data_IF_083617821736
#
_entry.id   IF_083617821736
#
_cell.length_a   1.000
_cell.length_b   1.000
_cell.length_c   1.000
_cell.angle_alpha   90.00
_cell.angle_beta   90.00
_cell.angle_gamma   90.00
#
_symmetry.space_group_name_H-M   'P 1'
#
loop_
_entity.id
_entity.type
_entity.pdbx_description
1 polymer ?
#
# COMPACT_ATOMS: atom_id res chain seq x y z
N UNK A 1 -1.95 -9.94 -5.06
CA UNK A 1 -0.75 -9.30 -6.11
C UNK A 1 -0.30 -8.23 -5.14
N UNK A 2 0.79 -8.11 -4.75
CA UNK A 2 1.25 -6.81 -3.54
C UNK A 2 1.59 -5.80 -4.14
N UNK A 3 1.62 -5.39 -5.20
CA UNK A 3 2.40 -4.44 -6.07
C UNK A 3 3.59 -3.86 -5.99
N UNK A 4 4.07 -4.59 -5.35
CA UNK A 4 5.59 -4.37 -5.18
C UNK A 4 6.26 -5.30 -5.88
N UNK A 5 7.49 -4.61 -5.84
CA UNK A 5 8.69 -5.25 -6.89
C UNK A 5 9.60 -6.59 -5.75
N UNK A 6 9.27 -6.63 -4.66
CA UNK A 6 10.34 -7.84 -3.79
C UNK A 6 9.17 -8.93 -4.06
N UNK A 7 7.86 -8.77 -3.88
CA UNK A 7 6.78 -9.68 -4.46
C UNK A 7 6.98 -10.73 -5.68
N UNK A 8 7.68 -10.22 -6.80
CA UNK A 8 8.12 -10.57 -8.05
C UNK A 8 9.93 -10.33 -8.67
N UNK A 9 10.13 -10.58 -7.30
CA UNK A 9 11.85 -10.41 -8.09
C UNK A 9 12.19 -11.38 -8.82
N UNK A 10 12.03 -12.25 -8.85
CA UNK A 10 12.44 -13.80 -9.73
C UNK A 10 12.32 -13.21 -11.12
N UNK A 11 11.34 -12.30 -11.46
CA UNK A 11 10.43 -12.11 -12.64
C UNK A 11 11.82 -11.01 -13.55
N UNK A 12 12.40 -10.42 -12.20
CA UNK A 12 13.69 -9.52 -13.28
C UNK A 12 14.73 -9.95 -13.73
N UNK A 13 15.23 -10.94 -13.34
CA UNK A 13 15.93 -11.83 -13.99
C UNK A 13 15.71 -11.97 -15.46
N UNK A 14 14.27 -12.23 -15.85
CA UNK A 14 14.21 -12.56 -17.00
C UNK A 14 13.84 -11.61 -17.81
N UNK A 15 13.15 -10.13 -17.20
CA UNK A 15 12.41 -9.14 -17.73
C UNK A 15 13.73 -7.95 -17.99
N UNK A 16 14.44 -8.00 -17.10
CA UNK A 16 15.50 -6.66 -16.65
C UNK A 16 16.74 -6.99 -16.90
N UNK A 17 17.26 -7.99 -16.18
CA UNK A 17 18.79 -8.00 -15.99
C UNK A 17 19.02 -8.78 -17.25
N UNK A 18 18.62 -9.88 -17.32
CA UNK A 18 19.00 -10.86 -18.60
C UNK A 18 19.07 -9.95 -20.03
N UNK A 19 18.14 -9.34 -20.49
CA UNK A 19 18.01 -8.54 -21.02
C UNK A 19 19.13 -7.13 -21.18
N UNK A 20 18.66 -6.82 -20.11
CA UNK A 20 19.77 -5.52 -20.26
C UNK A 20 21.38 -6.38 -20.28
N UNK A 21 21.85 -7.46 -19.79
CA UNK A 21 23.51 -8.08 -20.30
C UNK A 21 23.80 -8.33 -21.34
N UNK A 22 22.43 -8.52 -22.61
CA UNK A 22 22.47 -8.56 -23.64
C UNK A 22 22.72 -7.68 -24.76
N UNK A 23 22.69 -6.14 -24.23
CA UNK A 23 23.00 -5.11 -24.82
C UNK A 23 24.55 -5.36 -25.51
N UNK A 24 24.75 -4.93 -26.60
CA UNK A 24 25.91 -4.85 -26.98
C UNK A 24 26.92 -4.12 -26.42
N UNK A 25 26.60 -3.01 -25.88
CA UNK A 25 27.31 -2.23 -25.04
C UNK A 25 27.13 -2.71 -23.32
N UNK A 26 26.96 -3.74 -22.85
CA UNK A 26 27.32 -4.29 -21.40
C UNK A 26 28.37 -4.81 -21.32
N UNK A 27 28.88 -4.33 -20.38
CA UNK A 27 30.43 -4.32 -20.08
C UNK A 27 30.46 -5.83 -19.29
N UNK A 28 31.74 -6.71 -19.36
CA UNK A 28 31.36 -7.77 -18.72
C UNK A 28 31.73 -7.75 -17.35
N UNK A 29 32.20 -7.08 -16.57
CA UNK A 29 32.30 -7.03 -15.37
C UNK A 29 30.74 -6.32 -14.60
N UNK A 30 29.96 -6.16 -15.25
CA UNK A 30 28.91 -5.58 -15.12
C UNK A 30 27.75 -6.18 -14.13
N UNK A 31 28.33 -7.26 -13.84
CA UNK A 31 27.49 -8.11 -12.61
C UNK A 31 27.95 -8.22 -11.38
N UNK A 32 29.17 -7.83 -11.13
CA UNK A 32 30.24 -7.79 -10.68
C UNK A 32 30.20 -6.49 -9.51
N UNK A 33 29.82 -5.21 -10.37
CA UNK A 33 29.37 -4.11 -9.79
C UNK A 33 27.79 -4.38 -9.02
N UNK A 34 26.88 -4.70 -10.15
CA UNK A 34 25.63 -4.49 -9.41
C UNK A 34 25.07 -5.98 -8.62
N UNK A 35 26.25 -6.89 -8.46
CA UNK A 35 25.91 -7.46 -7.27
C UNK A 35 26.67 -6.97 -5.66
N UNK A 36 27.80 -6.62 -6.02
CA UNK A 36 28.62 -5.42 -4.97
C UNK A 36 27.00 -4.82 -4.61
N UNK A 37 26.55 -3.95 -5.35
CA UNK A 37 25.54 -3.12 -4.70
C UNK A 37 24.04 -4.21 -4.64
N UNK A 38 23.79 -4.92 -4.72
CA UNK A 38 22.31 -5.70 -4.55
C UNK A 38 22.79 -6.09 -2.91
N UNK A 39 24.28 -6.59 -2.51
CA UNK A 39 24.34 -7.03 -1.36
C UNK A 39 24.21 -6.23 -0.50
N UNK A 40 24.06 -4.52 -0.65
CA UNK A 40 23.53 -3.59 0.57
C UNK A 40 22.22 -3.82 0.59
N UNK A 41 21.47 -4.49 0.21
CA UNK A 41 20.04 -4.67 0.28
C UNK A 41 20.00 -6.16 0.85
N UNK A 42 20.73 -7.22 0.92
CA UNK A 42 20.66 -8.20 1.46
C UNK A 42 20.59 -8.08 2.72
N UNK A 43 19.20 -9.17 3.08
CA UNK A 43 19.36 -9.74 4.89
C UNK A 43 20.64 -10.07 5.67
N UNK A 44 21.30 -10.95 5.33
CA UNK A 44 22.51 -11.34 5.23
C UNK A 44 23.45 -10.85 4.88
N UNK A 45 24.21 -9.37 4.44
CA UNK A 45 25.18 -8.93 3.72
C UNK A 45 26.51 -10.34 3.81
N UNK A 46 26.87 -10.33 2.85
CA UNK A 46 28.33 -10.94 2.63
C UNK A 46 29.33 -9.93 2.68
N UNK A 47 30.30 -10.73 3.84
CA UNK A 47 31.96 -9.82 4.48
C UNK A 47 32.22 -9.14 2.97
N UNK A 48 32.49 -8.20 2.62
CA UNK A 48 33.11 -7.46 1.53
C UNK A 48 34.91 -7.36 1.33
N UNK A 49 35.11 -7.92 2.61
CA UNK A 49 37.03 -8.61 2.59
C UNK A 49 36.99 -10.08 2.00
N UNK A 50 35.94 -10.68 2.29
CA UNK A 50 36.59 -12.22 2.12
C UNK A 50 35.10 -12.35 0.59
N UNK A 51 34.02 -13.15 0.92
CA UNK A 51 32.88 -13.80 0.10
C UNK A 51 32.75 -13.09 -0.49
N UNK A 52 32.38 -11.82 -0.41
CA UNK A 52 31.74 -10.74 -1.89
C UNK A 52 33.27 -10.29 -2.77
N UNK A 53 34.41 -9.92 -2.22
CA UNK A 53 35.48 -9.68 -3.72
C UNK A 53 35.68 -11.41 -3.96
N UNK A 54 35.45 -12.61 -3.34
CA UNK A 54 35.43 -13.52 -4.77
C UNK A 54 34.56 -13.89 -5.51
N UNK A 55 33.57 -13.25 -4.97
CA UNK A 55 32.21 -13.78 -6.13
C UNK A 55 32.36 -12.37 -7.28
N UNK A 56 32.77 -11.01 -7.17
CA UNK A 56 33.19 -10.06 -7.61
C UNK A 56 34.18 -9.88 -8.81
N UNK A 57 35.41 -10.80 -8.41
CA UNK A 57 36.73 -11.11 -8.85
C UNK A 57 36.26 -11.64 -10.20
N UNK A 58 35.24 -12.29 -9.98
CA UNK A 58 34.89 -13.85 -11.31
C UNK A 58 33.30 -12.98 -11.85
N UNK A 59 33.42 -12.66 -13.16
CA UNK A 59 32.21 -12.11 -13.52
C UNK A 59 31.21 -13.09 -13.99
N UNK A 60 31.66 -14.44 -14.01
CA UNK A 60 30.15 -15.87 -14.58
C UNK A 60 29.81 -15.88 -13.14
N UNK A 61 31.22 -15.77 -11.60
CA UNK A 61 30.16 -15.97 -10.46
C UNK A 61 29.33 -14.77 -9.99
N UNK A 62 29.34 -13.51 -10.48
CA UNK A 62 29.23 -12.92 -9.47
C UNK A 62 27.63 -12.67 -10.29
N UNK A 63 27.46 -13.26 -12.16
CA UNK A 63 26.00 -13.41 -12.60
C UNK A 63 25.22 -13.95 -12.27
N UNK A 64 25.89 -15.38 -11.41
CA UNK A 64 25.17 -16.71 -11.16
C UNK A 64 24.74 -16.32 -10.00
N UNK A 65 25.75 -15.67 -8.68
CA UNK A 65 25.12 -15.26 -7.56
C UNK A 65 23.74 -14.29 -7.39
N UNK A 66 24.23 -13.16 -8.86
CA UNK A 66 22.69 -12.50 -8.93
C UNK A 66 21.97 -12.73 -8.95
N UNK A 67 21.61 -13.78 -10.13
CA UNK A 67 20.42 -14.51 -10.42
C UNK A 67 19.75 -15.26 -9.49
N UNK A 68 20.75 -16.18 -8.85
CA UNK A 68 20.16 -16.96 -7.79
C UNK A 68 19.82 -16.11 -6.20
N UNK A 69 19.91 -14.84 -6.34
CA UNK A 69 19.55 -14.08 -5.11
C UNK A 69 17.76 -14.25 -5.05
N UNK A 70 17.72 -14.80 -4.09
CA UNK A 70 15.76 -15.11 -4.00
C UNK A 70 15.12 -13.32 -2.78
N UNK A 71 13.93 -13.04 -3.46
CA UNK A 71 13.01 -12.60 -2.22
C UNK A 71 13.44 -12.15 -0.97
N UNK A 72 13.71 -13.35 -0.59
CA UNK A 72 13.62 -13.91 0.86
C UNK A 72 15.37 -13.55 1.54
N UNK A 73 16.18 -13.34 0.45
CA UNK A 73 17.64 -12.64 0.87
C UNK A 73 17.61 -11.62 1.00
N UNK A 74 16.74 -10.86 1.01
CA UNK A 74 16.63 -9.19 0.53
C UNK A 74 15.72 -8.23 1.65
N UNK A 75 16.15 -7.26 2.26
CA UNK A 75 15.59 -6.92 3.52
C UNK A 75 14.67 -6.31 3.65
N UNK A 76 13.52 -6.44 2.03
CA UNK A 76 12.11 -5.88 1.92
C UNK A 76 12.03 -4.81 0.65
N UNK A 77 10.81 -4.60 0.54
CA UNK A 77 10.40 -4.22 -0.91
C UNK A 77 11.50 -2.34 -0.76
N UNK A 78 12.10 -1.30 0.60
CA UNK A 78 12.40 -0.39 0.20
C UNK A 78 14.08 -0.25 -0.18
N UNK A 79 14.24 -1.70 0.50
CA UNK A 79 15.91 -2.34 0.02
C UNK A 79 16.21 -2.37 -1.20
N UNK A 80 15.27 -3.01 -1.95
CA UNK A 80 14.86 -3.54 -3.23
C UNK A 80 14.68 -2.24 -3.82
N UNK A 81 13.80 -1.60 -4.20
CA UNK A 81 13.62 -0.07 -4.58
C UNK A 81 14.90 0.85 -4.68
N UNK A 82 15.81 1.00 -3.61
CA UNK A 82 16.52 1.62 -3.14
C UNK A 82 17.86 0.76 -4.23
N UNK A 83 17.77 -0.33 -4.32
CA UNK A 83 18.67 -1.00 -5.02
C UNK A 83 18.56 -0.90 -6.69
N UNK A 84 17.03 -0.69 -6.88
CA UNK A 84 17.15 -0.34 -8.27
C UNK A 84 17.25 1.44 -9.02
N UNK A 85 17.21 1.75 -8.08
CA UNK A 85 17.38 3.44 -8.14
C UNK A 85 19.29 3.50 -7.96
N UNK A 86 20.07 2.76 -7.07
CA UNK A 86 21.57 2.79 -7.36
C UNK A 86 22.01 1.97 -8.31
N UNK A 87 21.68 0.76 -8.69
CA UNK A 87 21.94 0.02 -10.07
C UNK A 87 21.90 0.97 -11.32
N UNK A 88 20.84 2.18 -10.87
CA UNK A 88 21.26 3.03 -12.37
C UNK A 88 23.04 3.56 -12.30
N UNK A 89 22.91 4.30 -11.28
CA UNK A 89 24.04 4.77 -11.05
C UNK A 89 25.22 4.63 -11.22
N UNK A 90 25.62 2.97 -10.96
CA UNK A 90 25.97 1.55 -11.15
C UNK A 90 26.27 1.44 -12.53
N UNK A 91 25.12 1.70 -13.29
CA UNK A 91 25.33 1.37 -14.73
C UNK A 91 25.85 2.53 -15.50
N UNK A 92 25.59 3.75 -14.84
CA UNK A 92 25.78 4.85 -15.62
C UNK A 92 27.72 5.51 -15.51
N UNK A 93 27.70 4.52 -14.31
CA UNK A 93 29.44 5.04 -13.95
C UNK A 93 30.32 4.43 -15.19
N UNK A 94 29.89 2.94 -15.93
CA UNK A 94 30.47 2.36 -16.98
C UNK A 94 30.11 3.39 -18.65
N UNK A 95 29.85 4.85 -17.89
CA UNK A 95 30.03 5.74 -19.68
C UNK A 95 28.96 5.47 -20.73
N UNK A 96 28.27 4.57 -20.50
CA UNK A 96 27.45 3.90 -21.62
C UNK A 96 26.12 4.35 -21.81
N UNK A 97 25.28 6.19 -22.11
CA UNK A 97 24.30 6.59 -21.67
C UNK A 97 22.94 5.32 -22.56
N UNK A 98 23.40 4.95 -23.50
CA UNK A 98 22.53 3.62 -24.38
C UNK A 98 21.92 2.77 -23.21
N UNK A 99 22.98 2.36 -22.47
CA UNK A 99 22.62 0.96 -21.16
C UNK A 99 21.71 1.41 -20.42
N UNK A 100 22.18 2.98 -20.14
CA UNK A 100 21.82 3.33 -18.67
C UNK A 100 20.27 3.94 -19.23
N UNK A 101 19.97 3.92 -20.55
CA UNK A 101 18.28 4.13 -21.25
C UNK A 101 17.73 3.04 -21.09
N UNK A 102 18.55 1.90 -21.96
CA UNK A 102 17.97 0.44 -22.01
C UNK A 102 17.65 0.04 -20.24
N UNK A 103 18.26 0.12 -19.61
CA UNK A 103 17.81 0.02 -17.94
C UNK A 103 17.03 0.32 -17.42
N UNK A 104 16.43 1.94 -18.29
CA UNK A 104 15.37 2.58 -17.90
C UNK A 104 13.87 2.43 -18.55
N UNK A 105 14.40 1.86 -19.76
CA UNK A 105 13.07 1.21 -20.52
C UNK A 105 12.67 0.16 -20.72
N UNK A 106 13.73 -0.78 -19.73
CA UNK A 106 13.44 -2.39 -19.54
C UNK A 106 12.76 -2.22 -17.68
N UNK A 107 13.01 -1.37 -16.82
CA UNK A 107 12.13 -0.90 -15.47
C UNK A 107 11.06 -0.77 -15.87
N UNK A 108 10.94 0.39 -16.53
CA UNK A 108 9.24 1.38 -17.19
C UNK A 108 8.52 -0.33 -17.03
N UNK A 109 8.76 -0.64 -18.46
CA UNK A 109 7.99 -1.93 -19.34
C UNK A 109 7.79 -2.87 -17.63
N UNK A 110 8.54 -3.84 -17.09
CA UNK A 110 8.40 -4.09 -15.64
C UNK A 110 7.35 -3.83 -15.09
N UNK A 111 7.50 -2.69 -14.29
CA UNK A 111 6.66 -2.01 -13.72
C UNK A 111 5.10 -1.68 -14.29
N UNK A 112 4.89 -1.87 -15.35
CA UNK A 112 3.63 -1.54 -15.66
C UNK A 112 3.19 -3.06 -16.44
N UNK A 113 3.81 -3.81 -16.54
CA UNK A 113 4.01 -4.97 -16.48
C UNK A 113 3.08 -5.56 -15.91
N UNK A 114 3.60 -5.72 -14.12
CA UNK A 114 3.15 -6.28 -13.03
C UNK A 114 2.11 -5.24 -12.43
N UNK A 115 2.34 -4.22 -12.90
CA UNK A 115 0.77 -3.27 -12.48
C UNK A 115 1.53 -2.46 -10.69
N UNK A 116 3.04 -2.62 -10.78
CA UNK A 116 3.90 -2.41 -9.51
C UNK A 116 3.56 -0.91 -9.56
N UNK A 117 3.41 -0.83 -7.73
CA UNK A 117 3.65 0.85 -7.35
C UNK A 117 3.51 2.04 -7.63
N UNK A 118 4.67 1.71 -8.68
CA UNK A 118 5.74 2.94 -8.74
C UNK A 118 5.66 3.44 -10.15
N UNK A 119 5.79 5.00 -10.03
CA UNK A 119 6.27 5.71 -11.71
C UNK A 119 7.33 5.50 -11.82
N UNK A 120 8.00 5.93 -12.84
CA UNK A 120 9.98 5.65 -13.29
C UNK A 120 9.85 7.12 -13.67
N UNK A 121 10.77 7.63 -12.95
CA UNK A 121 11.06 9.33 -13.43
C UNK A 121 12.65 9.38 -13.82
N UNK A 122 12.88 10.16 -14.96
CA UNK A 122 14.45 10.35 -14.68
C UNK A 122 15.26 11.20 -13.83
N UNK A 123 16.17 11.09 -13.60
CA UNK A 123 17.40 10.25 -14.07
C UNK A 123 17.04 8.38 -13.99
N UNK A 124 16.51 8.13 -12.76
CA UNK A 124 16.18 6.76 -12.56
C UNK A 124 15.65 7.15 -11.13
N UNK A 125 14.34 6.89 -10.87
CA UNK A 125 13.42 7.70 -9.99
C UNK A 125 12.14 6.82 -9.35
N UNK A 126 12.06 5.84 -8.41
CA UNK A 126 10.32 4.94 -8.30
C UNK A 126 10.03 5.76 -7.12
N UNK A 127 8.76 6.35 -7.97
CA UNK A 127 7.95 7.05 -7.29
C UNK A 127 6.75 6.34 -6.93
N UNK A 128 5.97 6.35 -5.51
CA UNK A 128 4.93 5.59 -5.29
C UNK A 128 3.67 6.54 -5.80
N UNK A 129 2.51 5.55 -6.64
CA UNK A 129 1.56 5.93 -7.61
C UNK A 129 0.20 6.20 -5.92
N UNK A 130 -0.58 7.14 -6.26
CA UNK A 130 -1.67 7.10 -5.62
C UNK A 130 -2.38 6.09 -5.76
N UNK A 131 -2.76 4.89 -7.01
CA UNK A 131 -3.39 4.07 -6.58
C UNK A 131 -2.23 2.94 -5.80
N UNK A 132 -1.12 2.57 -5.67
CA UNK A 132 0.01 1.89 -5.00
C UNK A 132 -0.50 2.27 -3.36
N UNK A 133 -0.44 3.83 -3.23
CA UNK A 133 -0.42 4.08 -1.84
C UNK A 133 -1.80 3.42 -1.40
N UNK A 134 -2.97 3.91 -1.88
CA UNK A 134 -4.39 3.28 -1.17
C UNK A 134 -4.28 1.56 -1.25
N UNK A 135 -3.88 1.33 -2.53
CA UNK A 135 -3.44 -0.16 -2.51
C UNK A 135 -2.60 -0.53 -1.11
N UNK A 136 -1.64 -0.13 -0.76
CA UNK A 136 -1.15 -0.44 0.35
C UNK A 136 -1.67 -0.01 1.47
N UNK A 137 -2.70 1.04 1.68
CA UNK A 137 -3.21 1.51 2.84
C UNK A 137 -4.26 0.55 3.50
N UNK A 138 -5.21 -0.42 2.33
CA UNK A 138 -6.13 -0.89 1.98
C UNK A 138 -5.36 -2.75 2.78
N UNK A 139 -4.13 -2.47 2.14
CA UNK A 139 -3.65 -4.00 3.04
C UNK A 139 -3.03 -3.93 4.17
N UNK A 140 -2.53 -2.64 4.83
CA UNK A 140 -2.21 -2.00 6.13
C UNK A 140 -3.86 -2.53 6.97
N UNK A 141 -4.49 -1.91 6.49
CA UNK A 141 -5.97 -1.75 6.90
C UNK A 141 -6.01 -3.65 7.53
N UNK A 142 -6.10 -4.40 6.53
CA UNK A 142 -6.10 -5.69 6.57
C UNK A 142 -4.94 -6.28 7.79
N UNK A 143 -4.14 -6.23 7.53
CA UNK A 143 -3.28 -6.44 8.95
C UNK A 143 -3.62 -6.09 10.24
N UNK A 144 -3.76 -4.62 10.30
CA UNK A 144 -4.20 -4.12 11.39
C UNK A 144 -5.53 -4.62 11.93
N UNK A 145 -6.90 -5.12 10.88
CA UNK A 145 -7.79 -5.36 11.64
C UNK A 145 -7.75 -6.76 11.97
N UNK A 146 -6.57 -7.60 11.19
CA UNK A 146 -6.48 -9.05 11.43
C UNK A 146 -6.19 -9.58 13.06
N UNK A 147 -5.64 -8.38 13.84
CA UNK A 147 -5.26 -8.60 15.33
C UNK A 147 -6.69 -8.69 16.40
N UNK A 148 -7.47 -8.21 16.02
CA UNK A 148 -8.60 -8.49 16.62
C UNK A 148 -9.57 -8.98 15.95
N UNK A 149 -10.44 -9.89 16.74
CA UNK A 149 -11.48 -10.78 16.23
C UNK A 149 -12.68 -10.15 15.89
N UNK A 150 -12.98 -9.18 16.80
CA UNK A 150 -14.30 -8.40 15.33
C UNK A 150 -13.82 -7.50 14.64
N UNK A 151 -12.99 -6.56 14.84
CA UNK A 151 -12.65 -5.65 13.19
C UNK A 151 -11.89 -6.65 12.49
N UNK A 152 -11.96 -8.20 12.52
CA UNK A 152 -11.40 -9.06 11.46
C UNK A 152 -12.42 -8.99 10.76
N UNK A 153 -13.99 -9.87 11.73
CA UNK A 153 -14.92 -9.74 10.67
C UNK A 153 -15.67 -8.60 10.09
N UNK A 154 -15.76 -7.23 10.81
CA UNK A 154 -15.97 -6.00 9.77
C UNK A 154 -15.15 -5.95 8.67
N UNK A 155 -13.57 -6.09 8.84
CA UNK A 155 -13.20 -6.39 7.61
C UNK A 155 -13.54 -6.89 6.66
N UNK A 156 -13.70 -8.72 6.79
CA UNK A 156 -14.13 -9.72 6.18
C UNK A 156 -15.62 -9.27 5.26
N UNK A 157 -16.43 -8.67 6.30
CA UNK A 157 -17.97 -8.39 5.95
C UNK A 157 -17.82 -7.08 4.45
N UNK A 158 -17.06 -6.16 4.91
CA UNK A 158 -16.76 -5.63 3.86
C UNK A 158 -15.68 -5.47 2.65
N UNK A 159 -14.66 -6.74 2.58
CA UNK A 159 -14.56 -7.27 1.57
C UNK A 159 -15.36 -8.08 0.44
N UNK A 160 -16.21 -8.93 1.40
CA UNK A 160 -17.45 -9.88 0.81
C UNK A 160 -18.31 -8.45 0.20
N UNK A 161 -18.52 -7.71 0.74
CA UNK A 161 -19.58 -6.82 0.02
C UNK A 161 -19.61 -5.76 -1.21
N UNK A 162 -17.93 -6.00 -1.44
CA UNK A 162 -17.41 -5.55 -2.52
C UNK A 162 -17.34 -6.58 -3.31
N UNK A 163 -17.16 -7.57 -2.96
CA UNK A 163 -16.97 -8.52 -4.01
C UNK A 163 -18.28 -9.21 -4.59
N UNK A 164 -19.52 -9.12 -3.67
CA UNK A 164 -21.01 -8.96 -4.03
C UNK A 164 -21.12 -8.24 -5.88
N UNK A 165 -21.06 -7.12 -5.39
CA UNK A 165 -20.94 -6.05 -6.73
C UNK A 165 -20.59 -6.53 -7.93
N UNK A 166 -19.75 -7.58 -7.95
CA UNK A 166 -19.51 -8.40 -9.44
C UNK A 166 -20.33 -8.79 -9.48
N UNK A 167 -21.21 -9.35 -9.34
CA UNK A 167 -22.32 -9.88 -9.87
C UNK A 167 -23.97 -9.26 -9.49
N UNK A 168 -23.98 -8.76 -8.86
CA UNK A 168 -24.97 -7.57 -8.93
C UNK A 168 -24.72 -6.52 -8.30
N UNK A 169 -25.43 -5.37 -9.18
CA UNK A 169 -24.80 -3.99 -8.53
C UNK A 169 -25.89 -3.15 -8.00
N UNK A 170 -27.24 -3.67 -7.91
CA UNK A 170 -28.53 -2.92 -7.45
C UNK A 170 -27.59 -1.68 -6.17
N UNK A 171 -29.28 -1.06 -6.60
CA UNK A 171 -29.25 -0.25 -4.95
C UNK A 171 -28.40 -0.48 -3.57
N UNK A 172 -29.55 -1.75 -3.30
CA UNK A 172 -29.44 -2.19 -2.04
C UNK A 172 -27.94 -2.79 -1.95
N UNK A 173 -27.31 -3.37 -3.04
CA UNK A 173 -26.23 -4.13 -2.83
C UNK A 173 -24.68 -2.83 -2.69
N UNK A 174 -25.03 -2.20 -3.25
CA UNK A 174 -24.48 -1.20 -3.15
C UNK A 174 -24.16 0.00 -1.72
N UNK A 175 -26.08 0.19 -1.01
CA UNK A 175 -26.11 0.73 0.50
C UNK A 175 -25.28 -0.39 1.09
N UNK A 176 -25.42 -2.03 1.22
CA UNK A 176 -24.87 -2.73 2.11
C UNK A 176 -23.29 -2.55 2.20
N UNK A 177 -22.38 -2.27 1.13
CA UNK A 177 -21.05 -2.20 0.54
C UNK A 177 -20.80 -1.17 1.70
N UNK A 178 -21.35 0.05 1.43
CA UNK A 178 -21.52 1.71 2.34
C UNK A 178 -21.46 0.90 3.85
N UNK A 179 -22.59 0.97 3.97
CA UNK A 179 -23.08 0.20 5.21
C UNK A 179 -21.49 -0.59 6.50
N UNK A 180 -21.61 -1.57 5.87
CA UNK A 180 -20.25 -2.41 6.18
C UNK A 180 -19.16 -1.76 6.28
N UNK A 181 -18.31 -0.68 5.52
CA UNK A 181 -17.21 -0.03 5.32
C UNK A 181 -17.77 0.88 6.59
N UNK A 182 -18.59 1.61 6.50
CA UNK A 182 -19.02 2.46 7.85
C UNK A 182 -18.92 1.83 9.65
N UNK A 183 -19.29 0.36 9.52
CA UNK A 183 -19.16 -0.11 10.61
C UNK A 183 -17.87 -0.86 10.81
N UNK A 184 -17.07 -0.91 9.82
CA UNK A 184 -15.66 -0.86 9.58
C UNK A 184 -14.82 0.01 10.64
N UNK A 185 -15.21 1.41 10.03
CA UNK A 185 -14.79 2.77 10.95
C UNK A 185 -14.98 2.76 11.68
N UNK A 186 -16.40 2.74 12.09
CA UNK A 186 -17.10 3.01 13.83
C UNK A 186 -15.99 1.60 14.60
N UNK A 187 -16.19 0.36 14.21
CA UNK A 187 -15.45 0.03 15.12
C UNK A 187 -13.84 0.09 15.25
N UNK A 188 -13.14 0.68 14.17
CA UNK A 188 -11.64 1.19 14.55
C UNK A 188 -11.51 2.12 15.32
N UNK A 189 -12.48 3.25 15.13
CA UNK A 189 -12.77 4.42 16.25
C UNK A 189 -12.76 4.00 17.58
N UNK A 190 -14.11 3.00 17.86
CA UNK A 190 -14.35 2.38 18.82
C UNK A 190 -13.41 1.53 19.52
N UNK A 191 -12.00 1.68 19.27
CA UNK A 191 -10.76 0.96 19.41
C UNK A 191 -9.93 1.91 19.09
N UNK A 192 -10.42 3.32 19.24
CA UNK A 192 -9.35 3.95 19.52
C UNK A 192 -8.98 4.38 20.42
N UNK A 193 -7.81 4.62 21.09
CA UNK A 193 -7.19 4.98 22.63
C UNK A 193 -7.91 6.00 23.51
N UNK A 194 -7.50 7.09 22.64
CA UNK A 194 -8.17 8.46 23.31
C UNK A 194 -9.70 8.26 23.68
N UNK A 195 -10.71 7.63 22.40
CA UNK A 195 -12.37 6.89 23.11
C UNK A 195 -12.33 6.12 24.03
N UNK A 196 -11.65 5.05 24.29
CA UNK A 196 -11.48 3.81 24.94
C UNK A 196 -11.23 4.59 26.97
N UNK A 197 -10.43 5.60 26.74
CA UNK A 197 -10.18 6.51 27.87
C UNK A 197 -11.17 7.17 27.98
N UNK A 198 -12.06 7.66 27.14
CA UNK A 198 -13.32 8.70 27.58
C UNK A 198 -13.76 7.84 28.24
N UNK A 199 -14.62 6.93 27.56
CA UNK A 199 -15.62 6.16 27.87
C UNK A 199 -15.10 5.39 28.95
N UNK A 200 -13.65 5.55 29.59
CA UNK A 200 -13.96 4.39 30.84
C UNK A 200 -13.65 5.51 32.01
N UNK A 201 -13.62 6.74 31.93
CA UNK A 201 -14.23 7.40 32.93
C UNK A 201 -15.33 8.07 32.88
N UNK A 202 -16.49 7.33 32.35
CA UNK A 202 -17.94 7.46 32.44
C UNK A 202 -18.28 6.26 33.33
N UNK A 203 -19.00 6.41 34.64
CA UNK A 203 -19.21 5.93 35.39
C UNK A 203 -20.88 5.12 35.03
N UNK A 204 -21.52 6.14 33.75
CA UNK A 204 -22.47 5.74 33.39
C UNK A 204 -22.89 5.34 32.17
N UNK A 205 -23.33 3.84 31.30
CA UNK A 205 -23.28 3.34 29.94
C UNK A 205 -24.00 4.63 29.05
N UNK A 206 -24.93 5.48 29.57
CA UNK A 206 -25.49 6.74 28.92
C UNK A 206 -24.74 7.54 28.68
N UNK A 207 -23.86 7.58 29.38
CA UNK A 207 -22.90 9.03 29.38
C UNK A 207 -21.46 8.58 28.37
N UNK A 208 -21.17 7.10 27.85
CA UNK A 208 -20.38 6.80 27.24
C UNK A 208 -20.74 7.44 25.44
N UNK A 209 -19.75 7.33 24.88
CA UNK A 209 -19.85 7.87 23.68
C UNK A 209 -19.81 6.53 22.71
N UNK A 210 -20.58 6.36 21.24
CA UNK A 210 -20.55 5.20 21.07
C UNK A 210 -20.76 4.87 19.65
N UNK A 211 -21.62 6.36 18.63
CA UNK A 211 -21.72 6.60 17.79
C UNK A 211 -20.62 7.22 17.09
N UNK A 212 -20.32 6.99 15.74
CA UNK A 212 -18.95 7.28 15.20
C UNK A 212 -18.99 8.93 15.31
N UNK A 213 -19.72 9.55 15.31
CA UNK A 213 -19.81 11.03 15.58
C UNK A 213 -18.86 11.84 16.45
N UNK A 214 -19.73 11.27 17.72
CA UNK A 214 -19.59 11.58 18.59
C UNK A 214 -18.09 10.76 19.17
N UNK A 215 -17.75 9.61 18.90
CA UNK A 215 -16.42 9.23 18.68
C UNK A 215 -15.33 10.33 17.84
N UNK A 216 -15.66 10.41 17.01
CA UNK A 216 -14.62 11.13 16.22
C UNK A 216 -14.62 13.09 17.16
N UNK A 217 -15.60 13.26 17.63
CA UNK A 217 -14.77 14.43 18.88
C UNK A 217 -14.04 13.78 20.14
N UNK A 218 -14.20 12.89 20.25
CA UNK A 218 -12.55 12.36 21.23
C UNK A 218 -11.81 12.10 20.62
N UNK A 219 -11.19 11.56 19.55
CA UNK A 219 -10.09 11.06 19.01
C UNK A 219 -8.90 11.90 18.90
N UNK A 220 -9.37 13.13 18.56
CA UNK A 220 -7.82 14.11 18.79
C UNK A 220 -6.99 14.22 17.87
N UNK A 221 -7.31 13.38 16.42
CA UNK A 221 -6.65 13.18 15.61
C UNK A 221 -6.59 13.75 14.50
N UNK A 222 -7.30 14.75 14.40
CA UNK A 222 -7.63 15.59 12.94
C UNK A 222 -7.08 16.72 13.57
N UNK A 223 -6.12 17.06 11.53
CA UNK A 223 -5.14 18.24 11.43
C UNK A 223 -6.06 19.47 11.58
N UNK A 224 -7.56 19.42 11.39
CA UNK A 224 -8.35 21.02 11.17
C UNK A 224 -9.91 20.38 11.57
N UNK A 225 -10.70 21.25 11.93
CA UNK A 225 -11.95 21.00 12.45
C UNK A 225 -12.56 20.79 11.12
N UNK A 226 -12.46 21.26 10.22
CA UNK A 226 -12.83 21.01 8.90
C UNK A 226 -13.17 19.41 8.42
N UNK A 227 -11.83 18.81 8.80
CA UNK A 227 -11.66 17.49 8.80
C UNK A 227 -12.56 16.42 9.62
N UNK A 228 -12.81 17.04 10.38
CA UNK A 228 -13.26 16.03 11.59
C UNK A 228 -15.12 16.30 10.96
N UNK A 229 -15.28 17.58 10.66
CA UNK A 229 -16.73 17.90 10.70
C UNK A 229 -16.87 17.04 9.41
N UNK A 230 -15.79 17.28 8.24
CA UNK A 230 -16.61 16.14 7.48
C UNK A 230 -16.52 14.86 7.23
N UNK A 231 -15.83 14.31 8.12
CA UNK A 231 -16.11 12.37 8.77
C UNK A 231 -17.26 12.57 9.53
N UNK A 232 -17.82 13.62 10.17
CA UNK A 232 -19.06 13.34 10.70
C UNK A 232 -20.00 13.69 9.71
N UNK A 233 -19.86 14.55 8.63
CA UNK A 233 -20.88 14.94 7.82
C UNK A 233 -21.13 13.76 6.37
N UNK A 234 -19.86 12.90 6.48
CA UNK A 234 -19.88 11.60 5.66
C UNK A 234 -20.73 10.55 6.48
N UNK A 235 -20.77 10.41 7.49
CA UNK A 235 -21.60 9.81 8.67
C UNK A 235 -22.89 9.77 8.52
N UNK A 236 -23.11 11.18 8.56
CA UNK A 236 -24.53 11.60 9.19
C UNK A 236 -25.46 11.42 7.19
N UNK A 237 -24.57 11.34 6.43
CA UNK A 237 -25.14 10.44 5.31
C UNK A 237 -25.61 9.12 5.26
N UNK A 238 -24.64 8.36 6.09
CA UNK A 238 -25.24 7.21 6.33
C UNK A 238 -26.20 6.59 6.99
N UNK A 239 -26.50 7.91 7.70
CA UNK A 239 -27.37 7.90 8.99
C UNK A 239 -29.17 8.41 8.44
N UNK A 240 -28.92 9.22 7.81
CA UNK A 240 -29.80 9.89 6.73
C UNK A 240 -30.74 9.41 5.69
N UNK A 241 -29.81 8.49 4.89
CA UNK A 241 -30.14 8.24 3.76
C UNK A 241 -31.02 6.62 3.87
N UNK A 242 -32.32 6.90 3.55
CA UNK A 242 -32.45 5.42 3.76
C UNK A 242 -32.12 3.80 3.27
N UNK A 243 -32.05 3.11 4.31
CA UNK A 243 -31.56 1.58 3.58
C UNK A 243 -29.78 1.40 3.86
N UNK A 244 -29.38 2.58 4.31
CA UNK A 244 -27.64 2.41 4.31
C UNK A 244 -27.25 1.78 5.79
N UNK A 245 -27.87 2.19 7.13
CA UNK A 245 -27.73 1.94 8.36
C UNK A 245 -28.87 1.39 9.12
N UNK A 246 -29.54 2.49 9.34
CA UNK A 246 -30.82 2.54 9.21
C UNK A 246 -32.34 3.51 8.51
N UNK A 247 -33.50 2.92 8.93
CA UNK A 247 -34.48 3.45 8.19
C UNK A 247 -34.41 4.67 7.48
N UNK A 248 -33.58 5.82 7.77
CA UNK A 248 -33.06 7.19 7.08
C UNK A 248 -34.76 7.63 7.49
N UNK A 249 -34.05 8.96 6.68
CA UNK A 249 -35.02 10.56 6.26
C UNK A 249 -35.17 10.48 4.88
N UNK A 250 -36.33 9.64 4.19
CA UNK A 250 -37.17 9.54 3.11
C UNK A 250 -37.05 10.74 2.12
N UNK A 251 -36.89 11.97 2.73
CA UNK A 251 -36.85 13.41 2.19
C UNK A 251 -35.73 13.90 2.20
N UNK A 252 -34.89 13.03 2.96
CA UNK A 252 -32.85 13.43 2.64
C UNK A 252 -32.32 12.47 1.14
N UNK A 253 -33.35 11.77 0.79
CA UNK A 253 -32.52 11.22 -0.67
C UNK A 253 -33.00 12.03 -1.66
N UNK A 254 -31.69 12.56 -2.36
CA UNK A 254 -32.19 13.44 -3.71
C UNK A 254 -32.20 12.50 -4.92
N UNK A 255 -31.83 11.32 -5.01
CA UNK A 255 -32.08 10.15 -5.98
C UNK A 255 -31.22 9.45 -5.39
N UNK A 256 -31.73 7.84 -6.33
CA UNK A 256 -30.97 6.49 -5.76
C UNK A 256 -29.39 6.54 -6.08
N UNK A 257 -28.83 5.66 -5.18
CA UNK A 257 -27.82 5.35 -5.37
C UNK A 257 -27.02 4.41 -5.87
N UNK A 258 -26.06 4.59 -6.99
CA UNK A 258 -25.84 3.77 -7.56
C UNK A 258 -23.80 3.44 -7.61
N UNK A 259 -23.69 2.77 -8.34
CA UNK A 259 -21.92 2.85 -7.93
C UNK A 259 -20.93 3.61 -8.28
N UNK A 260 -21.12 5.08 -8.90
CA UNK A 260 -20.41 6.23 -8.21
C UNK A 260 -20.30 6.33 -7.09
N UNK A 261 -21.51 6.63 -6.38
CA UNK A 261 -21.58 6.55 -5.50
C UNK A 261 -20.98 5.48 -4.09
N UNK A 262 -20.66 4.72 -4.24
CA UNK A 262 -20.10 3.39 -3.61
C UNK A 262 -18.57 3.97 -3.37
N UNK A 263 -18.16 4.09 -4.99
CA UNK A 263 -16.57 4.22 -5.31
C UNK A 263 -16.09 5.68 -4.47
N UNK A 264 -17.07 6.82 -4.72
CA UNK A 264 -16.66 7.68 -3.76
C UNK A 264 -16.39 8.13 -2.65
N UNK A 265 -17.63 7.44 -2.07
CA UNK A 265 -17.70 6.81 -0.68
C UNK A 265 -16.31 6.23 -0.10
N UNK A 266 -16.59 5.22 -0.76
CA UNK A 266 -15.08 4.32 -0.54
C UNK A 266 -13.92 4.92 -0.41
N UNK A 267 -13.88 5.10 -1.37
CA UNK A 267 -12.38 6.23 -1.82
C UNK A 267 -11.86 7.43 -0.34
N UNK A 268 -13.20 7.92 0.10
CA UNK A 268 -13.10 8.97 0.83
C UNK A 268 -13.00 8.61 1.83
N UNK A 269 -13.88 7.23 2.79
CA UNK A 269 -13.50 6.72 3.96
C UNK A 269 -12.15 5.85 4.02
N UNK A 270 -11.78 5.27 3.18
CA UNK A 270 -10.35 4.46 3.32
C UNK A 270 -9.69 5.92 3.75
N UNK A 271 -9.23 6.95 2.39
CA UNK A 271 -8.18 7.87 3.46
C UNK A 271 -8.84 8.05 4.85
N UNK A 272 -9.98 8.53 5.27
CA UNK A 272 -9.94 9.09 6.34
C UNK A 272 -9.41 7.81 7.79
N UNK A 273 -9.05 6.37 7.04
CA UNK A 273 -9.21 5.36 8.18
C UNK A 273 -7.52 5.84 8.48
N UNK A 274 -6.58 5.96 7.86
CA UNK A 274 -5.44 7.18 8.14
C UNK A 274 -5.60 7.67 9.89
N UNK A 275 -6.82 8.38 9.93
CA UNK A 275 -6.86 9.11 10.87
C UNK A 275 -7.42 8.51 12.28
N UNK A 276 -7.86 7.13 12.19
CA UNK A 276 -8.85 6.32 12.63
C UNK A 276 -7.99 5.08 13.76
N UNK A 277 -6.74 4.87 13.11
CA UNK A 277 -5.58 3.64 13.52
C UNK A 277 -4.58 4.75 13.54
N UNK A 278 -3.85 4.24 14.87
CA UNK A 278 -2.42 4.78 15.39
C UNK A 278 -1.87 3.55 14.94
N UNK A 279 -2.27 2.10 14.47
CA UNK A 279 -1.31 1.45 14.04
C UNK A 279 -0.78 1.40 12.14
N UNK A 280 -1.55 2.60 11.82
CA UNK A 280 -1.10 2.93 10.66
C UNK A 280 -0.30 3.41 10.21
N UNK A 281 0.87 3.30 9.76
CA UNK A 281 1.81 4.19 9.24
C UNK A 281 2.01 4.68 8.64
N UNK A 282 1.49 5.81 8.50
CA UNK A 282 1.33 7.22 6.74
C UNK A 282 3.10 6.95 6.24
N UNK A 283 3.82 7.08 6.91
CA UNK A 283 5.03 6.96 5.89
C UNK A 283 5.30 5.60 5.69
N UNK A 284 5.40 4.65 6.43
CA UNK A 284 5.36 3.15 5.91
C UNK A 284 4.31 3.12 4.64
N UNK A 285 3.27 3.66 4.57
CA UNK A 285 2.07 3.98 3.68
C UNK A 285 2.52 4.32 2.30
N UNK A 286 3.14 5.08 2.47
CA UNK A 286 3.66 6.27 1.62
C UNK A 286 5.29 5.52 0.47
N UNK A 287 6.27 5.48 1.51
CA UNK A 287 7.68 4.83 1.55
C UNK A 287 7.69 3.41 1.14
N UNK A 288 7.07 2.53 2.04
CA UNK A 288 7.37 1.02 2.02
C UNK A 288 5.97 0.03 1.43
#
# INVERSE_FOLDING_TARGET
MRGEVIGVWSEMWREVWSKLAKHPNAPDDLFCELFRELNTARNARLDPATTLADIVDNPAQARAAFRKTKASDLQGEVAVVGFLERAHHVIEDFGCGDLTNRYFVLAQAFLEKYSLRYDLRRPFSLHPTLPGVFARLMRDLRSVTSQDAALSALMREFEETVRDLKGEQSPRRVKQCIAAQFNLLEGLLKAHPAVIEFNATRENEHQKVKTFGAMCDQAKVWPHHQMKEAAKNIFGFASDYPGIRHAGTPAHSLREIDMRDMIAVSVALTGMATYLSQTLNAEAIYSD
#
